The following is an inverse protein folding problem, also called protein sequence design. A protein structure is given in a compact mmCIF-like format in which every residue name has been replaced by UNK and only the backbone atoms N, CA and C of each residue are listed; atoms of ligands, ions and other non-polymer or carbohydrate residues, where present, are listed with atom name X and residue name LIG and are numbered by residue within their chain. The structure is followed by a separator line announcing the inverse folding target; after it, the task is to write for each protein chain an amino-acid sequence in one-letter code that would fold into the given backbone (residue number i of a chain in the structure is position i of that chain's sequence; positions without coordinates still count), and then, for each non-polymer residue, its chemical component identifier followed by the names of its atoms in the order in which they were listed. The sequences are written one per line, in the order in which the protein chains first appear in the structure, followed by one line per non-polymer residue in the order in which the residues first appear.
data_IF_299388170868
#
_entry.id   IF_299388170868
#
_cell.length_a   1.000
_cell.length_b   1.000
_cell.length_c   1.000
_cell.angle_alpha   90.00
_cell.angle_beta   90.00
_cell.angle_gamma   90.00
#
_symmetry.space_group_name_H-M   'P 1'
#
loop_
_entity.id
_entity.type
_entity.pdbx_description
1 polymer ?
#
# COMPACT_ATOMS: atom_id res chain seq x y z
N UNK A 1 7.80 31.16 3.17
CA UNK A 1 7.33 30.03 3.43
C UNK A 1 6.76 28.88 2.38
N UNK A 2 7.33 28.07 1.91
CA UNK A 2 6.91 27.05 1.13
C UNK A 2 5.24 26.91 1.55
N UNK A 3 4.42 27.04 0.42
CA UNK A 3 3.08 26.75 1.12
C UNK A 3 3.28 25.47 1.26
N UNK A 4 2.38 24.40 2.15
CA UNK A 4 1.77 23.39 2.20
C UNK A 4 0.59 23.15 2.27
N UNK A 5 0.21 21.82 2.10
CA UNK A 5 -1.13 21.01 1.85
C UNK A 5 -1.71 20.42 3.55
N UNK A 6 -2.61 21.23 4.24
CA UNK A 6 -2.73 20.69 5.09
C UNK A 6 -3.68 19.49 4.95
N UNK A 7 -2.77 18.16 6.10
CA UNK A 7 -3.27 16.58 5.81
C UNK A 7 -4.04 16.33 7.34
N UNK A 8 -4.99 15.96 7.10
CA UNK A 8 -4.92 14.56 8.36
C UNK A 8 -5.31 13.55 8.14
N UNK A 9 -4.74 12.74 9.79
CA UNK A 9 -5.10 10.85 9.58
C UNK A 9 -6.35 10.91 10.31
N UNK A 10 -6.79 9.71 9.69
CA UNK A 10 -8.47 9.09 10.74
C UNK A 10 -7.91 7.89 10.55
N UNK A 11 -8.11 7.43 11.81
CA UNK A 11 -7.53 6.17 12.22
C UNK A 11 -6.13 6.24 13.12
N UNK A 12 -6.49 5.87 14.05
CA UNK A 12 -5.55 6.40 15.64
C UNK A 12 -4.65 4.72 15.85
N UNK A 13 -5.27 3.54 15.11
CA UNK A 13 -4.33 1.90 15.05
C UNK A 13 -2.96 2.40 14.74
N UNK A 14 -2.42 1.36 14.65
CA UNK A 14 -0.87 0.94 13.79
C UNK A 14 -0.51 1.65 12.72
N UNK A 15 -0.73 1.54 11.95
CA UNK A 15 -0.97 2.33 10.71
C UNK A 15 -0.91 3.38 11.03
N UNK A 16 -1.91 4.33 11.39
CA UNK A 16 -2.42 5.59 11.68
C UNK A 16 -1.02 6.33 12.47
N UNK A 17 -0.63 5.73 13.22
CA UNK A 17 0.55 6.01 13.96
C UNK A 17 1.65 5.70 13.29
N UNK A 18 2.01 5.04 12.55
CA UNK A 18 3.00 4.23 11.88
C UNK A 18 3.62 5.84 10.95
N UNK A 19 2.37 5.90 10.03
CA UNK A 19 2.31 6.83 9.14
C UNK A 19 2.29 8.53 9.78
N UNK A 20 1.40 8.89 11.01
CA UNK A 20 2.21 9.87 11.96
C UNK A 20 3.74 10.45 12.02
N UNK A 21 4.79 9.04 12.17
CA UNK A 21 5.69 9.56 12.21
C UNK A 21 6.43 9.65 10.87
N UNK A 22 5.89 8.73 9.48
CA UNK A 22 6.86 9.25 8.76
C UNK A 22 6.38 10.81 8.21
N UNK A 23 4.52 11.59 8.21
CA UNK A 23 4.85 12.38 8.00
C UNK A 23 5.38 13.64 8.66
N UNK A 24 5.61 13.07 9.90
CA UNK A 24 6.45 14.37 10.96
C UNK A 24 8.01 14.31 10.69
N UNK A 25 8.28 13.09 10.32
CA UNK A 25 10.01 13.17 9.91
C UNK A 25 10.36 13.70 8.20
N UNK A 26 9.48 12.84 7.87
CA UNK A 26 9.81 13.72 5.81
C UNK A 26 8.30 13.95 5.28
N UNK A 27 7.62 15.40 6.14
CA UNK A 27 6.63 16.19 5.64
C UNK A 27 6.98 16.53 4.06
N UNK A 28 7.49 17.03 3.97
CA UNK A 28 7.46 17.18 2.34
C UNK A 28 6.41 18.33 2.06
N UNK A 29 5.69 18.65 0.93
CA UNK A 29 4.36 19.37 0.71
C UNK A 29 3.23 19.63 1.64
N UNK A 30 3.63 18.80 2.72
CA UNK A 30 2.55 18.14 3.27
C UNK A 30 2.69 18.73 4.95
N UNK A 31 1.46 19.43 6.04
CA UNK A 31 1.38 19.48 7.05
C UNK A 31 0.64 18.62 7.80
N UNK A 32 0.71 18.18 8.44
CA UNK A 32 -0.25 16.98 9.11
C UNK A 32 -0.50 17.79 10.45
N UNK A 33 -2.12 18.06 10.70
CA UNK A 33 -2.39 18.75 11.31
C UNK A 33 -3.34 18.26 12.11
N UNK A 34 -4.15 16.94 11.77
CA UNK A 34 -4.71 16.45 12.93
C UNK A 34 -4.44 14.85 12.94
N UNK A 35 -4.46 14.18 13.71
CA UNK A 35 -5.39 12.73 13.68
C UNK A 35 -5.98 12.64 14.41
N UNK A 36 -7.39 11.97 14.03
CA UNK A 36 -8.36 11.42 14.45
C UNK A 36 -8.41 10.08 15.08
N UNK A 37 -9.59 9.47 15.46
CA UNK A 37 -9.87 8.36 16.30
C UNK A 37 -11.14 8.33 16.60
N UNK A 38 -11.58 7.14 17.19
CA UNK A 38 -13.09 7.00 17.96
C UNK A 38 -13.19 6.68 18.98
N UNK A 39 -11.41 6.31 19.49
CA UNK A 39 -11.26 5.69 21.05
C UNK A 39 -10.55 6.77 22.03
N UNK A 40 -10.73 7.06 22.82
CA UNK A 40 -10.55 8.40 23.47
C UNK A 40 -9.09 7.75 24.25
N UNK A 41 -8.96 6.42 24.94
CA UNK A 41 -7.97 6.25 25.63
C UNK A 41 -7.14 5.68 24.31
N UNK A 42 -6.93 5.53 22.28
CA UNK A 42 -6.33 5.01 21.77
C UNK A 42 -4.71 5.49 22.26
N UNK A 43 -3.88 4.63 22.37
CA UNK A 43 -1.91 4.88 22.08
C UNK A 43 -2.03 6.12 21.31
N UNK A 44 -2.29 6.08 20.03
CA UNK A 44 -1.67 6.64 18.67
C UNK A 44 -2.28 8.20 19.41
N UNK A 45 -3.84 8.20 19.98
CA UNK A 45 -4.35 9.59 19.53
C UNK A 45 -3.40 10.33 21.26
N UNK A 46 -2.85 9.62 21.84
CA UNK A 46 -2.06 9.98 23.49
C UNK A 46 -0.82 10.65 22.94
N UNK A 47 -0.37 9.59 21.88
CA UNK A 47 1.06 10.39 20.74
C UNK A 47 1.20 11.09 20.31
N UNK A 48 0.21 11.32 19.34
CA UNK A 48 -0.06 12.73 18.79
C UNK A 48 -0.34 13.87 19.44
N UNK A 49 -0.74 13.62 20.66
CA UNK A 49 -0.96 15.08 21.77
C UNK A 49 0.25 15.28 22.12
N UNK A 50 0.99 14.18 22.90
CA UNK A 50 2.43 14.17 23.29
C UNK A 50 3.27 15.11 22.58
N UNK A 51 3.54 14.60 20.85
CA UNK A 51 4.40 15.27 20.00
C UNK A 51 3.71 16.74 19.51
N UNK A 52 2.82 17.29 20.28
CA UNK A 52 2.21 18.66 19.77
C UNK A 52 0.95 19.01 18.40
N UNK A 53 0.39 17.39 18.17
CA UNK A 53 -0.72 17.57 16.50
C UNK A 53 -2.03 17.60 17.78
N UNK A 54 -2.94 18.04 16.93
CA UNK A 54 -4.52 18.09 17.28
C UNK A 54 -4.58 16.44 16.98
N UNK A 55 -5.31 15.77 18.36
CA UNK A 55 -5.57 14.95 18.21
C UNK A 55 -7.12 14.86 18.91
N UNK A 56 -8.21 13.92 17.94
CA UNK A 56 -9.65 13.97 18.78
C UNK A 56 -10.20 12.50 18.25
N UNK A 57 -10.92 11.93 19.31
CA UNK A 57 -11.83 11.18 18.95
C UNK A 57 -12.94 11.32 18.80
N UNK A 58 -13.63 12.28 17.76
CA UNK A 58 -14.65 12.56 17.26
C UNK A 58 -14.86 11.93 15.14
N UNK A 59 -13.62 10.94 15.46
CA UNK A 59 -13.35 10.43 13.67
C UNK A 59 -13.44 11.07 12.91
N UNK A 60 -14.17 10.69 11.80
CA UNK A 60 -14.56 11.66 10.76
C UNK A 60 -14.71 13.84 11.03
N UNK A 61 -16.04 13.97 12.02
CA UNK A 61 -16.31 14.90 12.36
C UNK A 61 -15.20 15.59 12.47
N UNK A 62 -14.21 15.44 13.39
CA UNK A 62 -12.88 16.32 13.79
C UNK A 62 -12.47 17.08 12.25
N UNK A 63 -12.51 16.12 11.26
CA UNK A 63 -11.95 16.77 10.12
C UNK A 63 -12.71 17.26 9.61
N UNK A 64 -14.31 17.07 9.38
CA UNK A 64 -14.97 17.92 8.39
C UNK A 64 -15.08 18.79 8.79
N UNK A 65 -14.98 19.46 10.51
CA UNK A 65 -15.37 20.67 10.83
C UNK A 65 -13.68 21.61 10.47
N UNK A 66 -12.75 21.39 9.88
CA UNK A 66 -11.63 22.08 9.56
C UNK A 66 -11.79 22.06 8.17
N UNK A 67 -12.06 23.38 7.73
CA UNK A 67 -12.25 23.75 5.90
C UNK A 67 -10.76 23.75 5.43
N UNK A 68 -9.65 24.01 6.23
CA UNK A 68 -8.77 23.61 6.25
C UNK A 68 -7.99 22.50 5.57
N UNK A 69 -8.53 21.44 6.01
CA UNK A 69 -7.47 19.87 5.46
C UNK A 69 -8.19 19.68 3.82
N UNK A 70 -7.55 19.26 3.33
CA UNK A 70 -7.56 19.04 1.88
C UNK A 70 -7.11 17.62 1.29
N UNK A 71 -6.58 16.62 2.41
CA UNK A 71 -6.00 15.80 1.84
C UNK A 71 -6.39 14.63 3.00
N UNK A 72 -6.83 13.58 3.00
CA UNK A 72 -7.14 12.14 4.64
C UNK A 72 -6.49 11.10 3.86
N UNK A 73 -5.91 10.90 4.65
CA UNK A 73 -5.15 9.38 4.94
C UNK A 73 -6.06 8.46 5.63
N UNK A 74 -7.00 7.76 5.26
CA UNK A 74 -7.69 6.98 5.81
C UNK A 74 -7.56 5.71 6.48
N UNK A 75 -6.76 5.41 7.43
CA UNK A 75 -6.24 4.15 8.02
C UNK A 75 -7.49 3.57 9.02
N UNK A 76 -8.43 3.84 8.65
CA UNK A 76 -9.72 2.69 9.67
C UNK A 76 -10.17 1.21 9.28
N UNK A 77 -11.34 0.80 8.67
CA UNK A 77 -11.37 -0.58 8.01
C UNK A 77 -12.27 -0.17 6.91
N UNK A 78 -12.14 -0.98 6.29
CA UNK A 78 -13.11 -1.72 4.70
C UNK A 78 -14.44 -0.58 4.96
N UNK A 79 -15.28 -1.35 6.07
CA UNK A 79 -16.41 -0.92 6.56
C UNK A 79 -16.74 0.82 6.61
N UNK A 80 -16.09 0.84 7.20
CA UNK A 80 -16.05 2.48 7.70
C UNK A 80 -15.60 3.38 6.58
N UNK A 81 -14.72 3.41 5.39
CA UNK A 81 -14.07 4.01 4.77
C UNK A 81 -15.43 4.10 3.67
N UNK A 82 -16.39 3.49 3.24
CA UNK A 82 -17.57 3.30 2.34
C UNK A 82 -18.45 4.68 2.87
N UNK A 83 -18.20 5.04 3.97
CA UNK A 83 -19.15 6.26 4.96
C UNK A 83 -18.22 7.83 4.70
N UNK A 84 -16.76 7.23 5.22
CA UNK A 84 -16.04 8.48 4.84
C UNK A 84 -15.56 8.75 3.74
N UNK A 85 -15.49 8.21 2.60
CA UNK A 85 -15.06 8.41 1.25
C UNK A 85 -16.07 9.41 0.71
N UNK A 86 -17.76 9.13 0.80
CA UNK A 86 -18.63 9.97 0.85
C UNK A 86 -18.52 10.82 1.17
N UNK A 87 -18.86 10.89 2.36
CA UNK A 87 -18.20 12.55 3.11
C UNK A 87 -17.46 13.30 3.16
N UNK A 88 -15.97 12.76 2.84
CA UNK A 88 -15.31 13.51 2.45
C UNK A 88 -14.96 13.81 1.06
N UNK A 89 -15.49 13.37 0.00
CA UNK A 89 -16.05 14.05 -1.00
C UNK A 89 -16.82 15.02 -1.35
N UNK A 90 -18.02 14.87 -0.74
CA UNK A 90 -19.15 16.19 -0.14
C UNK A 90 -18.47 17.19 0.42
N UNK A 91 -17.11 17.34 0.64
CA UNK A 91 -16.72 18.20 1.50
C UNK A 91 -15.30 18.93 0.36
N UNK A 92 -15.78 18.26 -0.39
CA UNK A 92 -14.01 18.80 -1.67
C UNK A 92 -13.36 17.94 -0.74
N UNK A 93 -13.37 17.28 -0.28
CA UNK A 93 -11.60 16.27 0.10
C UNK A 93 -11.09 15.07 -0.39
N UNK A 94 -10.22 15.14 -0.88
CA UNK A 94 -9.26 14.33 -0.99
C UNK A 94 -9.24 12.54 -0.22
N UNK A 95 -9.48 11.67 -0.56
CA UNK A 95 -9.12 10.56 0.62
C UNK A 95 -8.15 9.87 -0.18
N UNK A 96 -6.98 9.43 0.31
CA UNK A 96 -6.17 8.14 0.57
C UNK A 96 -6.55 7.20 1.20
N UNK A 97 -6.98 5.79 0.85
CA UNK A 97 -7.69 5.34 1.35
C UNK A 97 -6.59 3.92 1.55
N UNK A 98 -5.83 3.82 2.92
CA UNK A 98 -4.84 2.49 3.22
C UNK A 98 -5.80 0.92 3.54
N UNK A 99 -6.98 1.00 3.63
CA UNK A 99 -8.09 0.11 3.74
C UNK A 99 -8.35 -0.82 2.21
N UNK A 100 -8.65 -2.21 2.50
CA UNK A 100 -8.84 -2.96 1.19
C UNK A 100 -10.82 -2.32 0.86
N UNK A 101 -10.92 -1.23 1.60
CA UNK A 101 -12.75 -1.15 0.87
C UNK A 101 -12.86 -1.32 -0.50
N UNK A 102 -11.49 -1.34 -1.52
CA UNK A 102 -11.69 -1.21 -2.56
C UNK A 102 -12.90 -0.09 -3.48
N UNK A 103 -12.56 1.12 -3.16
CA UNK A 103 -13.21 2.38 -3.14
C UNK A 103 -12.08 3.46 -4.34
N UNK A 104 -12.37 3.64 -4.97
CA UNK A 104 -11.87 4.58 -6.22
C UNK A 104 -11.19 3.81 -6.97
N UNK A 105 -10.06 4.22 -7.72
CA UNK A 105 -9.30 3.39 -8.31
C UNK A 105 -8.00 3.13 -6.92
N UNK A 106 -7.33 1.59 -7.76
CA UNK A 106 -6.11 1.41 -7.08
C UNK A 106 -5.08 1.88 -7.80
N UNK A 107 -4.36 1.87 -6.84
CA UNK A 107 -3.19 3.11 -6.69
C UNK A 107 -1.79 2.25 -6.55
N UNK A 108 -0.61 2.09 -7.11
CA UNK A 108 0.82 1.65 -7.31
C UNK A 108 1.14 2.80 -7.55
N UNK A 109 2.21 3.42 -6.92
CA UNK A 109 2.85 4.36 -6.85
C UNK A 109 4.02 4.31 -7.90
N UNK A 110 5.09 3.45 -8.39
CA UNK A 110 5.58 3.85 -9.62
C UNK A 110 5.18 3.14 -10.84
N UNK A 111 3.44 2.87 -10.89
CA UNK A 111 3.07 2.43 -12.04
C UNK A 111 1.64 3.01 -12.66
N UNK A 112 1.19 3.23 -11.69
CA UNK A 112 -0.19 4.42 -12.38
C UNK A 112 -0.99 5.46 -11.23
N UNK A 113 0.13 5.53 -10.46
CA UNK A 113 -0.30 7.23 -9.60
C UNK A 113 -0.70 8.63 -10.58
N UNK A 114 0.49 8.59 -11.35
CA UNK A 114 0.16 10.14 -12.25
C UNK A 114 -1.01 10.24 -12.89
N UNK A 115 -2.00 8.74 -13.27
CA UNK A 115 -2.93 8.77 -13.82
C UNK A 115 -4.06 9.15 -13.13
N UNK A 116 -4.36 9.07 -11.73
CA UNK A 116 -5.27 9.50 -10.69
C UNK A 116 -4.91 10.36 -10.04
N UNK A 117 -4.39 11.50 -10.23
CA UNK A 117 -3.63 12.51 -9.16
C UNK A 117 -5.33 13.26 -9.01
N UNK A 118 -6.09 13.33 -9.81
CA UNK A 118 -7.07 14.33 -9.99
C UNK A 118 -8.86 13.44 -9.25
N UNK A 119 -8.51 12.34 -8.83
CA UNK A 119 -9.36 11.58 -8.15
C UNK A 119 -9.78 11.64 -6.67
N UNK A 120 -11.03 12.14 -6.36
CA UNK A 120 -11.32 12.56 -5.19
C UNK A 120 -11.07 11.34 -3.69
N UNK A 121 -10.98 10.17 -4.69
CA UNK A 121 -10.33 8.98 -3.31
C UNK A 121 -9.80 8.26 -3.93
N UNK A 122 -8.43 7.52 -3.69
CA UNK A 122 -7.59 6.53 -4.07
C UNK A 122 -7.41 5.47 -3.35
N UNK A 123 -7.50 4.27 -3.60
CA UNK A 123 -7.26 2.95 -2.87
C UNK A 123 -6.21 2.70 -3.08
N UNK A 124 -5.40 2.19 -1.75
CA UNK A 124 -4.09 1.76 -1.61
C UNK A 124 -3.77 0.02 -2.04
N UNK A 125 -4.82 -0.40 -2.20
CA UNK A 125 -5.35 -2.12 -2.24
C UNK A 125 -5.05 -2.71 -0.96
N UNK A 126 -3.79 -3.38 -0.49
CA UNK A 126 -2.93 -3.99 0.59
C UNK A 126 -1.68 -3.75 0.68
N UNK A 127 -1.29 -4.19 2.03
CA UNK A 127 0.34 -4.42 2.01
C UNK A 127 0.68 -5.70 0.84
N UNK A 128 0.10 -6.52 0.78
CA UNK A 128 0.33 -7.74 -0.39
C UNK A 128 0.10 -6.98 -1.38
N UNK A 129 -0.40 -6.29 -2.08
CA UNK A 129 -1.03 -5.53 -3.12
C UNK A 129 0.29 -4.60 -3.51
N UNK A 130 0.58 -3.80 -2.27
CA UNK A 130 1.59 -2.89 -2.58
C UNK A 130 3.14 -3.77 -3.03
N UNK A 131 3.54 -5.16 -2.17
CA UNK A 131 4.78 -5.31 -2.10
C UNK A 131 4.67 -6.36 -3.60
N UNK A 132 3.34 -6.67 -3.88
CA UNK A 132 3.76 -7.87 -5.57
C UNK A 132 2.91 -7.51 -6.48
N UNK A 133 2.27 -6.54 -6.96
CA UNK A 133 1.35 -5.78 -7.93
C UNK A 133 2.44 -5.21 -8.67
N UNK A 134 3.47 -4.42 -8.24
CA UNK A 134 4.42 -3.76 -9.03
C UNK A 134 5.46 -4.81 -10.09
N UNK A 135 5.56 -5.64 -9.26
CA UNK A 135 6.81 -7.01 -9.94
C UNK A 135 5.65 -7.78 -10.93
N UNK A 136 4.65 -8.09 -10.87
CA UNK A 136 3.54 -8.66 -11.64
C UNK A 136 3.60 -7.73 -13.07
N UNK A 137 3.39 -6.62 -12.69
CA UNK A 137 3.35 -5.39 -13.81
C UNK A 137 4.86 -5.28 -14.29
N UNK A 138 5.63 -5.82 -13.58
CA UNK A 138 7.36 -5.53 -14.56
C UNK A 138 7.27 -6.44 -15.49
N UNK A 139 6.77 -8.15 -15.22
CA UNK A 139 6.71 -8.80 -16.09
C UNK A 139 5.49 -8.73 -16.96
N UNK A 140 4.73 -8.30 -16.72
CA UNK A 140 3.54 -7.77 -17.85
C UNK A 140 3.96 -7.14 -18.70
N UNK A 141 4.88 -5.71 -18.73
CA UNK A 141 5.30 -4.71 -19.41
C UNK A 141 6.24 -5.31 -20.28
N UNK A 142 6.70 -6.35 -20.63
CA UNK A 142 7.67 -7.01 -21.12
C UNK A 142 6.43 -8.32 -21.78
N UNK A 143 5.97 -9.02 -21.25
CA UNK A 143 5.35 -10.40 -22.23
C UNK A 143 3.70 -10.63 -21.28
N UNK A 144 3.07 -10.69 -21.94
CA UNK A 144 1.72 -10.24 -21.47
C UNK A 144 1.46 -11.86 -20.02
N UNK A 145 0.94 -11.66 -19.19
CA UNK A 145 0.24 -12.48 -18.27
C UNK A 145 -0.38 -12.99 -18.11
N UNK A 146 -0.77 -14.53 -17.93
CA UNK A 146 -2.53 -15.45 -18.12
C UNK A 146 -2.61 -15.67 -16.87
N UNK A 147 -1.45 -15.72 -16.07
CA UNK A 147 -1.81 -15.40 -14.30
C UNK A 147 -0.96 -15.39 -13.39
N UNK A 148 -1.66 -15.04 -12.41
CA UNK A 148 -0.32 -14.29 -11.56
C UNK A 148 -1.06 -14.77 -10.07
N UNK A 149 -0.36 -15.43 -8.74
CA UNK A 149 -0.42 -15.61 -7.88
C UNK A 149 0.83 -14.99 -6.91
N UNK A 150 0.18 -14.55 -5.49
CA UNK A 150 0.90 -13.89 -4.53
C UNK A 150 0.92 -15.05 -3.39
N UNK A 151 1.74 -15.33 -2.81
CA UNK A 151 1.64 -15.56 -0.99
C UNK A 151 2.42 -14.66 -0.16
N UNK A 152 1.65 -14.22 0.43
CA UNK A 152 2.59 -12.67 1.41
C UNK A 152 2.40 -13.71 2.76
N UNK A 153 3.45 -13.57 3.23
CA UNK A 153 3.69 -14.95 4.92
C UNK A 153 4.22 -13.07 5.44
N UNK A 154 3.32 -13.16 6.39
CA UNK A 154 3.51 -11.90 7.81
C UNK A 154 3.75 -12.24 8.93
N UNK A 155 4.22 -11.73 9.72
CA UNK A 155 4.46 -12.15 11.29
C UNK A 155 2.61 -11.94 11.92
N UNK A 156 2.59 -12.76 12.85
CA UNK A 156 1.25 -12.94 13.41
C UNK A 156 1.48 -11.61 13.84
N UNK A 157 2.11 -10.86 15.22
CA UNK A 157 2.28 -10.16 15.68
C UNK A 157 2.10 -8.59 15.21
N UNK A 158 2.47 -8.84 13.51
CA UNK A 158 2.11 -7.40 12.46
C UNK A 158 1.20 -7.40 12.33
N UNK A 159 0.02 -8.58 12.06
CA UNK A 159 -1.69 -8.80 11.39
C UNK A 159 -2.47 -8.12 12.80
N UNK A 160 -2.72 -6.89 12.57
CA UNK A 160 -3.73 -6.38 13.99
C UNK A 160 -4.77 -6.36 13.72
N UNK A 161 -6.11 -6.60 14.45
CA UNK A 161 -7.58 -6.76 14.89
C UNK A 161 -8.08 -6.58 13.19
N UNK A 162 -7.59 -5.36 12.09
CA UNK A 162 -7.97 -4.63 11.39
C UNK A 162 -7.89 -5.81 9.90
N UNK A 163 -6.23 -5.99 10.00
CA UNK A 163 -5.87 -7.36 8.90
C UNK A 163 -6.82 -8.43 9.17
N UNK A 164 -7.10 -8.89 10.31
CA UNK A 164 -7.64 -10.26 10.78
C UNK A 164 -8.96 -10.62 10.60
N UNK A 165 -9.93 -9.10 11.04
CA UNK A 165 -11.22 -9.04 10.50
C UNK A 165 -11.77 -8.66 9.05
N UNK A 166 -10.65 -8.18 8.30
CA UNK A 166 -10.77 -7.95 6.89
C UNK A 166 -9.59 -8.89 5.51
N UNK A 167 -9.87 -10.02 6.25
CA UNK A 167 -8.75 -11.42 5.28
C UNK A 167 -9.18 -11.39 4.11
N UNK A 168 -10.92 -11.90 3.99
CA UNK A 168 -11.80 -11.78 2.82
C UNK A 168 -10.86 -10.62 1.44
N UNK A 169 -11.51 -9.73 2.02
CA UNK A 169 -11.33 -8.16 1.75
C UNK A 169 -10.23 -8.24 1.35
N UNK A 170 -8.90 -8.44 1.98
CA UNK A 170 -7.48 -8.47 1.54
C UNK A 170 -7.29 -9.83 0.37
N UNK A 171 -7.85 -10.93 0.05
CA UNK A 171 -7.59 -11.13 -0.65
C UNK A 171 -8.54 -11.40 -1.82
N UNK A 172 -9.93 -10.87 -1.97
CA UNK A 172 -10.16 -10.28 -3.28
C UNK A 172 -9.82 -8.87 -3.64
N UNK A 173 -9.60 -7.85 -3.21
CA UNK A 173 -8.73 -6.51 -3.97
C UNK A 173 -7.21 -6.86 -4.14
N UNK A 174 -6.57 -7.42 -3.78
CA UNK A 174 -5.24 -8.03 -3.65
C UNK A 174 -5.21 -8.97 -5.30
N UNK A 175 -6.24 -9.89 -5.03
CA UNK A 175 -6.51 -10.84 -6.51
C UNK A 175 -6.49 -9.88 -7.80
N UNK A 176 -7.97 -8.89 -7.64
CA UNK A 176 -8.62 -8.16 -8.15
C UNK A 176 -6.96 -6.79 -8.77
N UNK A 177 -6.77 -6.75 -7.71
CA UNK A 177 -5.26 -5.67 -7.89
C UNK A 177 -4.07 -6.49 -9.20
N UNK A 178 -4.23 -7.48 -8.87
CA UNK A 178 -2.91 -8.47 -10.11
C UNK A 178 -3.39 -9.02 -11.14
N UNK A 179 -4.74 -8.23 -11.60
CA UNK A 179 -5.40 -8.32 -13.03
C UNK A 179 -5.38 -7.11 -13.53
N UNK A 180 -5.72 -6.21 -12.41
CA UNK A 180 -6.42 -4.52 -13.17
C UNK A 180 -5.25 -3.76 -13.23
N UNK A 181 -4.18 -3.98 -12.41
CA UNK A 181 -3.05 -2.84 -12.56
C UNK A 181 -1.97 -4.05 -12.97
N UNK A 182 -1.40 -4.98 -12.07
CA UNK A 182 -0.58 -6.22 -12.44
C UNK A 182 -0.45 -6.75 -13.70
N UNK A 183 -1.81 -6.56 -14.71
CA UNK A 183 -2.26 -7.11 -16.14
C UNK A 183 -2.55 -8.61 -16.16
N UNK A 184 -2.55 -9.50 -15.21
CA UNK A 184 -2.77 -10.62 -15.42
C UNK A 184 -4.56 -11.04 -15.69
N UNK A 185 -4.17 -11.75 -16.50
CA UNK A 185 -5.47 -12.17 -17.58
C UNK A 185 -6.84 -12.74 -15.55
N UNK A 186 -5.89 -13.68 -14.87
CA UNK A 186 -6.63 -14.14 -13.76
C UNK A 186 -5.41 -14.05 -12.46
N UNK A 187 -5.61 -13.56 -11.55
CA UNK A 187 -5.17 -13.26 -10.35
C UNK A 187 -5.56 -14.04 -9.16
N UNK A 188 -4.12 -14.46 -7.87
CA UNK A 188 -5.14 -15.11 -6.87
C UNK A 188 -3.82 -14.65 -5.92
N UNK A 189 -4.61 -14.37 -4.14
CA UNK A 189 -3.41 -13.88 -3.17
C UNK A 189 -4.12 -14.90 -1.98
N UNK A 190 -2.89 -15.24 -1.52
CA UNK A 190 -3.00 -16.08 -0.47
C UNK A 190 -2.03 -15.16 0.43
N UNK A 191 -2.35 -14.85 2.09
CA UNK A 191 -2.11 -14.50 3.36
C UNK A 191 -2.05 -15.50 3.87
N UNK A 192 -0.42 -15.39 4.67
CA UNK A 192 -0.19 -16.59 5.79
C UNK A 192 0.19 -15.65 6.85
N UNK A 193 -0.24 -15.92 8.50
CA UNK A 193 0.20 -15.08 9.49
C UNK A 193 0.94 -15.90 10.04
N UNK A 194 2.15 -15.95 10.10
CA UNK A 194 2.97 -16.84 10.87
C UNK A 194 3.56 -16.37 12.48
N UNK A 195 3.36 -17.10 12.85
CA UNK A 195 3.46 -17.33 14.72
C UNK A 195 4.77 -17.58 15.40
N UNK A 196 6.14 -17.37 14.12
CA UNK A 196 7.45 -17.62 14.59
C UNK A 196 7.63 -16.74 15.54
N UNK A 197 8.84 -17.18 16.87
CA UNK A 197 9.40 -16.13 17.86
C UNK A 197 11.14 -16.80 17.76
N UNK A 198 11.44 -15.79 17.24
CA UNK A 198 11.69 -14.19 17.07
C UNK A 198 10.50 -14.22 15.19
N UNK A 199 9.81 -12.98 15.65
CA UNK A 199 8.76 -12.64 14.52
C UNK A 199 9.58 -12.69 13.37
N UNK A 200 9.20 -13.17 11.83
CA UNK A 200 9.85 -13.53 10.44
C UNK A 200 9.44 -11.75 9.98
N UNK A 201 10.24 -11.72 8.98
CA UNK A 201 10.11 -10.66 8.11
C UNK A 201 9.19 -10.67 6.93
N UNK A 202 8.63 -9.73 6.59
CA UNK A 202 7.56 -9.94 5.64
C UNK A 202 7.82 -10.63 4.14
N UNK A 203 7.45 -11.66 3.85
CA UNK A 203 7.72 -12.66 2.82
C UNK A 203 6.76 -12.56 1.73
N UNK A 204 7.23 -12.78 0.51
CA UNK A 204 6.37 -12.67 -0.41
C UNK A 204 7.00 -14.20 -1.48
N UNK A 205 5.94 -14.47 -2.29
CA UNK A 205 6.45 -15.51 -3.07
C UNK A 205 5.30 -15.44 -4.44
N UNK A 206 5.92 -14.75 -5.45
CA UNK A 206 4.96 -14.16 -6.60
C UNK A 206 5.12 -15.22 -7.72
N UNK A 207 4.34 -15.78 -8.28
CA UNK A 207 4.03 -16.96 -9.14
C UNK A 207 3.50 -16.46 -10.25
N UNK A 208 4.30 -16.07 -11.36
CA UNK A 208 3.96 -15.69 -12.73
C UNK A 208 3.89 -16.40 -14.21
N UNK A 209 2.87 -16.80 -14.64
CA UNK A 209 2.89 -17.89 -16.04
C UNK A 209 2.36 -16.71 -16.97
N UNK A 210 3.32 -16.36 -18.09
CA UNK A 210 2.72 -15.65 -19.04
C UNK A 210 2.41 -16.59 -19.84
N UNK A 211 1.55 -15.88 -21.10
CA UNK A 211 0.72 -16.17 -22.24
C UNK A 211 1.85 -16.88 -23.32
N UNK A 212 3.13 -16.69 -23.70
CA UNK A 212 4.35 -16.90 -23.94
C UNK A 212 4.73 -17.91 -23.68
N UNK A 213 5.84 -18.84 -23.96
CA UNK A 213 6.22 -20.40 -23.22
C UNK A 213 7.70 -19.95 -23.31
N UNK A 214 8.27 -19.12 -24.86
CA UNK A 214 9.73 -18.70 -24.73
C UNK A 214 9.28 -17.06 -24.78
N UNK A 215 10.62 -16.95 -22.91
CA UNK A 215 10.56 -15.95 -23.17
C UNK A 215 12.18 -14.89 -22.86
N UNK A 216 12.21 -13.90 -22.86
CA UNK A 216 12.99 -12.99 -22.85
C UNK A 216 13.46 -12.91 -21.43
N UNK A 217 14.31 -13.75 -20.63
CA UNK A 217 14.36 -13.62 -19.20
C UNK A 217 15.23 -13.02 -18.80
N UNK A 218 16.24 -12.43 -19.53
CA UNK A 218 17.22 -10.98 -19.62
C UNK A 218 16.01 -10.06 -19.34
N UNK A 219 15.55 -9.46 -20.44
CA UNK A 219 14.26 -8.24 -20.21
C UNK A 219 13.42 -8.27 -19.32
N UNK A 220 13.14 -9.46 -19.14
CA UNK A 220 12.37 -9.94 -17.79
C UNK A 220 12.94 -10.06 -16.46
N UNK A 221 13.94 -10.28 -16.52
CA UNK A 221 14.71 -9.35 -15.27
C UNK A 221 15.56 -8.62 -15.13
N UNK A 222 15.82 -7.29 -16.02
CA UNK A 222 16.12 -6.08 -15.70
C UNK A 222 14.65 -5.22 -15.66
N UNK A 223 13.36 -5.53 -16.30
CA UNK A 223 12.48 -5.24 -15.92
C UNK A 223 12.12 -5.17 -14.47
N UNK A 224 12.31 -6.48 -13.75
CA UNK A 224 11.99 -6.60 -12.89
C UNK A 224 12.90 -5.67 -11.27
N UNK A 225 14.15 -5.88 -12.01
CA UNK A 225 15.22 -4.76 -11.30
C UNK A 225 15.26 -3.72 -10.69
N UNK A 226 14.10 -2.71 -12.73
CA UNK A 226 13.87 -1.54 -12.20
C UNK A 226 12.73 -1.38 -11.68
N UNK A 227 12.22 -2.10 -12.14
CA UNK A 227 10.53 -1.64 -11.04
C UNK A 227 10.83 -1.66 -8.85
N UNK A 228 12.05 -2.80 -8.82
CA UNK A 228 12.39 -2.82 -7.44
C UNK A 228 12.83 -1.57 -7.09
N UNK A 229 14.00 -0.96 -8.01
CA UNK A 229 14.34 -0.08 -7.47
C UNK A 229 13.88 1.43 -7.27
N UNK A 230 12.54 1.31 -8.29
CA UNK A 230 11.03 1.95 -8.23
C UNK A 230 10.68 2.17 -6.93
N UNK A 231 10.44 0.98 -6.44
CA UNK A 231 9.98 0.87 -4.74
C UNK A 231 10.67 1.02 -4.06
N UNK A 232 12.08 0.79 -4.04
CA UNK A 232 12.80 1.25 -3.13
C UNK A 232 13.24 2.91 -3.14
N UNK A 233 12.85 4.06 -3.52
CA UNK A 233 13.06 4.90 -3.73
C UNK A 233 11.90 5.66 -2.00
N UNK A 234 10.77 4.76 -1.47
CA UNK A 234 9.95 4.93 -0.89
C UNK A 234 9.72 3.78 0.16
N UNK A 235 10.21 3.07 -0.08
CA UNK A 235 10.29 1.77 0.76
C UNK A 235 11.78 0.85 0.95
N UNK A 236 12.85 1.65 1.72
CA UNK A 236 14.45 1.23 1.11
C UNK A 236 14.62 -0.17 1.56
N UNK A 237 13.38 -0.90 2.25
CA UNK A 237 14.07 -2.18 2.79
C UNK A 237 13.05 -3.32 1.79
N UNK A 238 12.58 -2.70 0.62
CA UNK A 238 12.27 -3.75 -0.04
C UNK A 238 13.32 -4.20 -1.36
N UNK A 239 13.27 -5.69 -1.00
CA UNK A 239 14.52 -6.67 -1.99
C UNK A 239 14.18 -8.08 -2.20
N UNK A 240 14.24 -8.25 -3.21
CA UNK A 240 14.15 -9.34 -4.61
C UNK A 240 15.58 -10.42 -3.51
N UNK A 241 15.19 -11.68 -2.99
CA UNK A 241 15.73 -12.31 -2.22
C UNK A 241 16.76 -12.97 -3.40
N UNK A 242 16.42 -13.34 -4.56
CA UNK A 242 17.67 -13.29 -5.49
C UNK A 242 17.09 -13.37 -6.92
N UNK A 243 17.51 -13.44 -7.98
CA UNK A 243 17.11 -13.65 -9.39
C UNK A 243 15.72 -14.00 -9.59
N UNK A 244 15.16 -13.50 -10.79
CA UNK A 244 13.54 -14.10 -10.75
C UNK A 244 14.27 -15.44 -11.46
N UNK A 245 13.63 -17.01 -11.19
CA UNK A 245 13.87 -18.16 -11.55
C UNK A 245 12.94 -18.59 -12.04
N UNK A 246 13.18 -19.16 -13.66
CA UNK A 246 12.44 -19.57 -14.33
C UNK A 246 12.22 -20.57 -14.46
N UNK A 247 10.75 -21.81 -14.80
CA UNK A 247 11.08 -23.04 -14.84
C UNK A 247 9.99 -23.41 -15.81
N UNK A 248 10.26 -24.41 -16.42
CA UNK A 248 9.34 -24.78 -17.54
C UNK A 248 8.73 -26.56 -17.00
N UNK A 249 7.12 -26.07 -17.09
CA UNK A 249 6.43 -27.50 -16.19
C UNK A 249 5.46 -27.50 -17.26
N UNK A 250 5.23 -29.14 -17.00
CA UNK A 250 4.10 -29.59 -17.58
C UNK A 250 2.56 -29.40 -17.03
N UNK A 251 1.92 -28.53 -17.25
CA UNK A 251 0.71 -27.93 -16.81
C UNK A 251 -0.92 -28.71 -17.89
N UNK A 252 -1.87 -29.01 -16.63
CA UNK A 252 -3.02 -29.80 -17.66
C UNK A 252 -3.54 -28.77 -19.31
N UNK A 253 -3.07 -27.65 -19.15
CA UNK A 253 -3.00 -26.98 -20.35
C UNK A 253 -1.85 -26.68 -21.60
N UNK A 254 -0.71 -28.04 -21.16
CA UNK A 254 0.27 -28.08 -22.24
C UNK A 254 1.75 -27.60 -21.04
N UNK A 255 2.73 -27.49 -22.03
CA UNK A 255 4.05 -27.15 -21.05
C UNK A 255 4.18 -25.52 -21.17
N UNK A 256 4.21 -24.90 -19.93
CA UNK A 256 4.10 -24.05 -19.73
C UNK A 256 5.41 -23.30 -18.60
N UNK A 257 5.75 -22.24 -19.07
CA UNK A 257 6.92 -21.31 -18.53
C UNK A 257 6.40 -20.13 -17.26
N UNK A 258 7.17 -20.39 -15.83
CA UNK A 258 7.00 -20.24 -14.53
C UNK A 258 7.76 -19.39 -14.27
N UNK A 259 7.66 -18.48 -14.23
CA UNK A 259 8.03 -16.79 -13.46
C UNK A 259 8.14 -16.93 -11.87
N UNK A 260 9.20 -17.45 -11.02
CA UNK A 260 8.73 -17.63 -9.35
C UNK A 260 10.10 -16.26 -9.00
N UNK A 261 9.52 -14.74 -8.44
CA UNK A 261 10.21 -13.60 -7.90
C UNK A 261 9.66 -14.18 -6.31
N UNK A 262 10.90 -13.87 -5.51
CA UNK A 262 11.02 -13.97 -3.86
C UNK A 262 11.38 -12.76 -3.68
N UNK A 263 11.00 -12.12 -2.61
CA UNK A 263 10.25 -10.80 -2.43
C UNK A 263 10.75 -10.66 -0.63
N UNK A 264 11.43 -9.88 -0.24
CA UNK A 264 10.96 -9.73 1.37
C UNK A 264 10.86 -8.27 1.14
N UNK A 265 10.44 -7.21 2.36
CA UNK A 265 10.50 -6.31 3.00
C UNK A 265 10.85 -6.30 4.41
N UNK A 266 11.72 -5.47 4.46
CA UNK A 266 12.23 -5.00 6.27
C UNK A 266 11.43 -3.84 6.34
N UNK A 267 10.67 -3.66 7.64
CA UNK A 267 10.39 -2.56 7.75
C UNK A 267 11.65 -0.70 8.14
N UNK A 268 11.37 -0.25 8.49
CA UNK A 268 12.00 1.71 8.20
C UNK A 268 12.27 1.02 9.67
N UNK A 269 11.77 0.87 10.97
CA UNK A 269 11.92 0.69 12.30
C UNK A 269 11.44 2.38 13.20
N UNK A 270 10.72 3.17 12.23
CA UNK A 270 10.30 4.23 13.12
C UNK A 270 9.42 4.18 14.14
N UNK A 271 8.99 3.79 13.71
CA UNK A 271 7.28 3.52 15.17
C UNK A 271 7.64 1.48 15.33
N UNK A 272 7.06 1.07 14.07
CA UNK A 272 6.91 -0.15 14.48
C UNK A 272 8.34 -1.44 13.99
N UNK A 273 8.54 -2.77 14.45
CA UNK A 273 9.62 -3.06 14.31
C UNK A 273 9.89 -3.38 13.34
N UNK A 274 11.20 -3.66 12.86
CA UNK A 274 11.45 -3.83 11.50
C UNK A 274 11.01 -5.33 10.85
N UNK A 275 10.68 -6.16 11.32
CA UNK A 275 9.78 -7.42 11.27
C UNK A 275 8.05 -6.89 10.73
N UNK A 276 7.64 -5.71 10.83
CA UNK A 276 6.68 -5.61 10.62
C UNK A 276 6.31 -4.90 9.30
N UNK A 277 7.46 -5.13 8.45
CA UNK A 277 7.76 -4.78 6.74
C UNK A 277 6.04 -4.05 5.68
N UNK A 278 5.11 -5.27 6.49
CA UNK A 278 3.53 -5.13 5.87
C UNK A 278 3.10 -4.14 5.85
N UNK A 279 2.83 -3.40 7.33
CA UNK A 279 2.88 -1.97 8.14
C UNK A 279 3.54 -1.27 7.47
N UNK A 280 4.86 -1.17 7.00
CA UNK A 280 5.98 -0.10 6.71
C UNK A 280 5.37 -0.01 5.36
N UNK A 281 5.12 -1.09 4.43
CA UNK A 281 4.95 -0.51 3.06
C UNK A 281 3.95 0.22 2.72
N UNK A 282 2.68 -0.27 3.61
CA UNK A 282 1.39 1.07 3.33
C UNK A 282 1.46 2.24 4.10
N UNK A 283 2.49 2.73 5.08
CA UNK A 283 2.26 3.44 5.22
C UNK A 283 3.11 4.65 4.71
N UNK A 284 4.52 3.98 3.76
CA UNK A 284 5.87 5.06 2.97
C UNK A 284 4.85 5.05 1.44
N UNK A 285 3.80 3.96 1.11
CA UNK A 285 2.75 4.18 0.01
C UNK A 285 2.09 5.03 0.08
N UNK A 286 1.51 5.22 1.05
CA UNK A 286 1.00 6.47 1.29
C UNK A 286 1.44 7.56 1.45
N UNK A 287 2.42 7.83 2.22
CA UNK A 287 3.43 8.84 2.13
C UNK A 287 3.69 9.36 0.54
N UNK A 288 4.30 8.56 0.04
CA UNK A 288 4.47 8.63 -1.56
C UNK A 288 3.59 9.59 -2.38
N UNK A 289 1.89 8.20 -2.17
CA UNK A 289 0.59 9.25 -2.74
C UNK A 289 0.95 10.43 -2.47
N UNK A 290 0.65 10.66 -0.78
CA UNK A 290 0.21 12.07 -0.22
C UNK A 290 1.06 13.30 -0.68
N UNK A 291 2.19 13.15 -1.00
CA UNK A 291 3.67 13.67 -1.55
C UNK A 291 3.08 14.10 -3.10
N UNK A 292 2.34 12.63 -3.92
CA UNK A 292 1.87 13.62 -5.35
C UNK A 292 0.87 14.13 -5.13
N UNK A 293 -0.39 14.19 -4.63
CA UNK A 293 -1.17 14.71 -4.35
C UNK A 293 -1.21 16.09 -3.70
N UNK A 294 -0.11 16.21 -2.59
CA UNK A 294 -0.37 17.69 -2.42
C UNK A 294 0.68 18.23 -3.41
N UNK A 295 1.77 18.35 -3.68
CA UNK A 295 2.09 18.97 -5.22
C UNK A 295 1.10 19.10 -5.88
N UNK A 296 0.03 18.28 -6.53
CA UNK A 296 -0.55 18.76 -7.09
C UNK A 296 -1.36 19.92 -6.96
N UNK A 297 -2.07 19.36 -5.98
CA UNK A 297 -2.92 20.32 -5.14
C UNK A 297 -2.43 22.01 -4.77
N UNK A 298 -1.09 22.26 -5.16
CA UNK A 298 -0.13 23.11 -5.10
C UNK A 298 -0.31 23.33 -6.13
N UNK A 299 -0.69 22.89 -7.50
CA UNK A 299 -0.04 23.38 -8.72
C UNK A 299 1.55 23.08 -9.18
N UNK A 300 2.04 22.26 -9.12
CA UNK A 300 3.39 22.07 -9.19
C UNK A 300 3.66 21.24 -10.37
N UNK A 301 2.47 20.24 -10.27
CA UNK A 301 2.64 19.22 -11.07
C UNK A 301 1.01 18.76 -11.64
N UNK A 302 1.12 18.16 -13.18
CA UNK A 302 -0.20 18.13 -13.44
C UNK A 302 -0.15 16.61 -14.24
#
# INVERSE_FOLDING_TARGET
MDKKVKVAILGSGNIGSDLMFKLLREPGHMELVLVAGIEPQSEGLARARALGLRASDQGIRAILEDPDIRLVFDATSAYAHVRHAQALRDAGRTAIDLTPAARGPYVIPPVNLGAHVDEPNVNLITCGGQATIPLVYAVNRVTPVAYAEMVSTVASLSAGPGTRQNIDEFTFTTARGLEVIGGAKRGKAIIILNPADPPILMRNTIYVIPEANELDEVEISESVEQMVAAVQDYVPGYRLKNAPVFETRDTPDGRRTLVTLLLEVTGAGDWLPTYAGNLDIMTASARKVGEVFARHLLGEIR
#
